data_IF_928263033817
#
_entry.id   IF_928263033817
#
_cell.length_a   1.000
_cell.length_b   1.000
_cell.length_c   1.000
_cell.angle_alpha   90.00
_cell.angle_beta   90.00
_cell.angle_gamma   90.00
#
_symmetry.space_group_name_H-M   'P 1'
#
loop_
_entity.id
_entity.type
_entity.pdbx_description
1 polymer ?
#
# COMPACT_ATOMS: atom_id res chain seq x y z
N UNK A 1 12.94 21.02 -3.54
CA UNK A 1 11.47 21.35 -4.28
C UNK A 1 10.64 21.89 -3.48
N UNK A 2 9.60 22.90 -3.71
CA UNK A 2 8.94 23.57 -2.76
C UNK A 2 7.63 23.10 -3.02
N UNK A 3 6.94 22.60 -1.72
CA UNK A 3 5.89 21.71 -1.54
C UNK A 3 4.84 22.89 -0.53
N UNK A 4 3.40 22.49 -0.90
CA UNK A 4 2.46 23.67 0.03
C UNK A 4 1.15 22.33 0.14
N UNK A 5 0.82 22.36 1.30
CA UNK A 5 -0.59 21.99 2.32
C UNK A 5 -1.51 22.10 1.54
N UNK A 6 -2.62 21.37 1.08
CA UNK A 6 -4.14 21.54 1.17
C UNK A 6 -4.53 20.98 2.31
N UNK A 7 -6.25 20.95 2.32
CA UNK A 7 -7.33 20.80 3.52
C UNK A 7 -8.56 20.45 2.54
N UNK A 8 -8.75 19.42 3.24
CA UNK A 8 -10.37 19.79 3.09
C UNK A 8 -10.92 18.64 4.41
N UNK A 9 -12.43 18.19 4.41
CA UNK A 9 -13.46 17.80 5.29
C UNK A 9 -12.25 15.91 5.54
N UNK A 10 -11.62 15.52 6.39
CA UNK A 10 -11.11 14.51 6.82
C UNK A 10 -10.15 14.26 5.62
N UNK A 11 -9.17 15.00 5.27
CA UNK A 11 -8.33 14.42 3.85
C UNK A 11 -7.43 16.12 4.66
N UNK A 12 -6.23 16.01 4.31
CA UNK A 12 -4.65 17.14 4.68
C UNK A 12 -3.28 16.44 3.82
N UNK A 13 -3.30 16.85 2.55
CA UNK A 13 -2.22 16.13 1.33
C UNK A 13 -1.05 17.35 1.24
N UNK A 14 0.02 16.98 1.37
CA UNK A 14 0.90 17.60 0.92
C UNK A 14 1.43 17.42 -0.74
N UNK A 15 1.59 18.69 -1.36
CA UNK A 15 1.55 18.42 -2.71
C UNK A 15 2.64 19.19 -3.56
N UNK A 16 3.08 18.99 -4.47
CA UNK A 16 4.19 19.75 -5.17
C UNK A 16 3.75 20.86 -5.39
N UNK A 17 4.61 22.23 -5.49
CA UNK A 17 4.42 23.47 -5.46
C UNK A 17 5.69 24.07 -6.90
N UNK A 18 5.06 23.21 -7.98
CA UNK A 18 5.81 23.44 -9.12
C UNK A 18 5.34 24.07 -10.03
N UNK A 19 5.31 25.68 -10.49
CA UNK A 19 4.91 25.70 -11.66
C UNK A 19 4.31 25.41 -12.94
N UNK A 20 4.89 24.43 -13.32
CA UNK A 20 4.60 23.60 -14.27
C UNK A 20 3.42 22.75 -14.28
N UNK A 21 3.04 22.70 -12.84
CA UNK A 21 1.19 21.95 -12.71
C UNK A 21 0.42 22.76 -12.29
N UNK A 22 -0.95 23.21 -13.11
CA UNK A 22 -1.77 23.68 -12.78
C UNK A 22 -2.09 23.41 -11.62
N UNK A 23 -2.61 24.11 -10.33
CA UNK A 23 -3.35 24.12 -9.19
C UNK A 23 -3.66 22.86 -8.54
N UNK A 24 -5.03 22.35 -9.90
CA UNK A 24 -5.67 21.55 -9.32
C UNK A 24 -5.54 19.95 -9.88
N UNK A 25 -4.22 20.09 -10.73
CA UNK A 25 -3.29 18.84 -11.22
C UNK A 25 -2.12 19.15 -10.51
N UNK A 26 -2.03 19.47 -9.25
CA UNK A 26 -0.55 19.56 -8.89
C UNK A 26 -0.41 17.89 -7.92
N UNK A 27 0.91 17.36 -8.44
CA UNK A 27 0.74 16.03 -7.72
C UNK A 27 0.84 16.24 -5.99
N UNK A 28 0.32 14.81 -5.68
CA UNK A 28 0.05 14.48 -3.90
C UNK A 28 1.26 14.14 -3.85
N UNK A 29 1.87 13.93 -2.99
CA UNK A 29 3.25 13.42 -2.61
C UNK A 29 3.10 12.90 -1.36
N UNK A 30 2.27 13.26 0.01
CA UNK A 30 1.98 12.98 1.15
C UNK A 30 0.72 13.40 1.00
N UNK A 31 -0.29 12.62 2.27
CA UNK A 31 -1.67 12.91 2.73
C UNK A 31 -2.07 12.16 4.29
N UNK A 32 -2.31 12.81 4.97
CA UNK A 32 -3.00 12.28 5.92
C UNK A 32 -4.44 12.47 5.55
N UNK A 33 -5.13 11.01 5.95
CA UNK A 33 -6.66 10.86 6.08
C UNK A 33 -7.37 10.20 6.98
N UNK A 34 -8.78 11.13 6.83
CA UNK A 34 -9.52 10.39 8.35
C UNK A 34 -9.96 9.64 8.30
N UNK A 35 -10.37 8.08 9.47
CA UNK A 35 -11.32 7.25 8.98
C UNK A 35 -12.49 7.81 9.63
N UNK A 36 -13.54 7.91 9.05
CA UNK A 36 -14.61 7.78 8.89
C UNK A 36 -15.50 7.24 10.23
N UNK A 37 -15.75 7.90 11.46
CA UNK A 37 -16.43 7.09 12.67
C UNK A 37 -15.51 6.82 13.52
N UNK A 38 -14.07 6.58 13.28
CA UNK A 38 -12.68 6.23 14.32
C UNK A 38 -12.24 7.14 14.82
N UNK A 39 -12.19 8.89 14.40
CA UNK A 39 -11.36 10.43 14.66
C UNK A 39 -9.74 9.76 13.78
N UNK A 40 -9.65 8.23 13.95
CA UNK A 40 -7.95 8.29 13.81
C UNK A 40 -7.94 8.86 12.07
N UNK A 41 -6.52 9.23 11.95
CA UNK A 41 -5.62 9.75 10.94
C UNK A 41 -4.97 8.50 10.63
N UNK A 42 -4.84 8.14 8.67
CA UNK A 42 -3.99 7.42 8.18
C UNK A 42 -2.61 8.52 7.67
N UNK A 43 -1.98 8.12 7.64
CA UNK A 43 -0.76 8.39 6.61
C UNK A 43 -0.29 7.55 5.45
N UNK A 44 0.11 8.28 4.57
CA UNK A 44 0.05 8.17 2.78
C UNK A 44 1.85 8.66 2.42
N UNK A 45 2.59 8.25 2.02
CA UNK A 45 3.84 8.73 1.50
C UNK A 45 4.21 8.21 0.18
N UNK A 46 4.05 8.93 -1.00
CA UNK A 46 4.07 8.63 -2.10
C UNK A 46 5.57 7.70 -2.34
N UNK A 47 6.55 8.24 -1.77
CA UNK A 47 8.02 7.39 -1.74
C UNK A 47 7.81 5.16 -1.52
N UNK A 48 7.19 5.75 -0.54
CA UNK A 48 6.90 4.06 -0.26
C UNK A 48 6.39 3.58 -1.20
N UNK A 49 5.68 3.76 -1.88
CA UNK A 49 4.57 3.19 -2.65
C UNK A 49 5.40 2.99 -4.03
N UNK A 50 4.64 1.48 -5.04
CA UNK A 50 5.72 1.07 -6.30
C UNK A 50 5.13 1.82 -7.10
N UNK A 51 4.42 2.85 -7.35
CA UNK A 51 4.12 3.93 -8.49
C UNK A 51 5.45 4.95 -8.78
N UNK A 52 6.19 5.26 -9.73
CA UNK A 52 7.77 5.67 -9.83
C UNK A 52 6.91 7.61 -10.06
N UNK A 53 5.77 7.54 -10.41
CA UNK A 53 5.38 8.93 -10.09
C UNK A 53 4.44 9.39 -9.89
N UNK A 54 4.56 10.37 -9.05
CA UNK A 54 3.00 11.28 -8.10
C UNK A 54 2.00 11.20 -9.19
N UNK A 55 0.90 11.34 -8.85
CA UNK A 55 0.02 12.03 -9.73
C UNK A 55 -1.07 12.64 -8.62
N UNK A 56 -2.11 13.30 -9.11
CA UNK A 56 -3.11 14.05 -8.18
C UNK A 56 -3.75 12.87 -7.42
N UNK A 57 -3.98 11.62 -8.28
CA UNK A 57 -4.51 10.45 -6.85
C UNK A 57 -3.31 9.68 -5.70
N UNK A 58 -2.03 10.41 -6.10
CA UNK A 58 -1.04 9.67 -5.07
C UNK A 58 -1.21 9.75 -3.56
N UNK A 59 -1.36 8.50 -3.03
CA UNK A 59 -1.94 9.69 -1.43
C UNK A 59 -3.23 8.76 -0.59
N UNK A 60 -3.62 8.97 -2.31
CA UNK A 60 -5.34 8.13 -1.88
C UNK A 60 -5.36 6.64 -1.28
N UNK A 61 -5.78 6.46 -0.06
CA UNK A 61 -6.27 5.29 0.70
C UNK A 61 -7.43 4.44 -0.49
N UNK A 62 -7.30 3.66 -1.06
CA UNK A 62 -8.50 2.62 -1.41
C UNK A 62 -8.75 1.77 -0.31
N UNK A 63 -9.90 1.28 -0.22
CA UNK A 63 -10.40 -0.11 0.42
C UNK A 63 -9.63 -1.03 0.67
N UNK A 64 -9.07 -1.29 -0.68
CA UNK A 64 -8.20 -2.76 -0.99
C UNK A 64 -6.80 -2.83 -0.43
N UNK A 65 -6.56 -1.87 -0.14
CA UNK A 65 -5.01 -0.79 0.34
C UNK A 65 -5.40 -1.51 2.19
N UNK A 66 -6.00 -1.25 2.58
CA UNK A 66 -6.60 -1.59 4.09
C UNK A 66 -7.09 -2.94 4.28
N UNK A 67 -7.92 -3.44 3.80
CA UNK A 67 -8.38 -4.83 3.72
C UNK A 67 -8.40 -5.88 2.49
N UNK A 68 -6.88 -6.33 1.77
CA UNK A 68 -6.91 -6.76 0.67
C UNK A 68 -7.40 -8.24 0.82
N UNK A 69 -8.14 -8.74 -0.09
CA UNK A 69 -8.53 -10.44 0.22
C UNK A 69 -8.53 -11.26 -0.88
N UNK A 70 -8.05 -12.47 -0.84
CA UNK A 70 -8.96 -13.31 -2.04
C UNK A 70 -9.16 -14.48 -1.05
N UNK A 71 -10.50 -15.62 -2.17
CA UNK A 71 -11.13 -16.69 -1.59
C UNK A 71 -10.33 -17.50 -2.70
N UNK A 72 -9.56 -18.45 -1.97
CA UNK A 72 -9.00 -19.80 -2.90
C UNK A 72 -9.54 -20.60 -2.98
N UNK A 73 -9.34 -21.15 -4.21
CA UNK A 73 -10.73 -22.06 -4.74
C UNK A 73 -10.23 -23.46 -3.96
N UNK A 74 -8.76 -23.55 -3.94
CA UNK A 74 -8.22 -24.91 -3.98
C UNK A 74 -6.97 -25.10 -2.81
N UNK A 75 -6.68 -25.69 -2.08
CA UNK A 75 -5.40 -25.60 -1.04
C UNK A 75 -4.02 -25.36 -1.50
N UNK A 76 -4.13 -25.76 -2.51
CA UNK A 76 -2.61 -25.16 -3.24
C UNK A 76 -2.62 -24.02 -3.17
N UNK A 77 -3.69 -23.39 -4.12
CA UNK A 77 -3.24 -21.41 -4.13
C UNK A 77 -3.81 -21.05 -3.10
N UNK A 78 -4.56 -21.67 -1.79
CA UNK A 78 -4.51 -20.87 -0.81
C UNK A 78 -2.87 -20.88 0.09
N UNK A 79 -2.23 -22.31 -0.30
CA UNK A 79 -0.76 -21.85 0.11
C UNK A 79 0.14 -21.38 -0.51
N UNK A 80 -0.30 -21.11 -2.01
CA UNK A 80 0.39 -20.02 -2.69
C UNK A 80 0.55 -18.71 -1.93
N UNK A 81 -0.67 -18.63 -1.92
CA UNK A 81 -0.77 -17.09 -1.09
C UNK A 81 -0.49 -16.72 -0.06
N UNK A 82 -0.84 -18.17 0.94
CA UNK A 82 0.20 -17.48 1.97
C UNK A 82 1.66 -17.52 2.20
N UNK A 83 2.06 -18.55 1.36
CA UNK A 83 3.96 -17.92 1.42
C UNK A 83 4.56 -16.86 0.18
N UNK A 84 3.09 -15.98 -0.24
CA UNK A 84 3.42 -14.59 -0.69
C UNK A 84 3.39 -13.96 0.45
N UNK A 85 2.74 -14.25 1.59
CA UNK A 85 2.13 -12.90 2.56
C UNK A 85 3.26 -13.28 3.94
N UNK A 86 3.75 -12.28 4.71
CA UNK A 86 4.08 -12.26 5.78
C UNK A 86 2.97 -12.21 7.20
N UNK A 87 2.20 -11.86 6.47
CA UNK A 87 0.95 -11.31 7.78
C UNK A 87 -0.06 -11.18 6.97
N UNK A 88 -0.89 -12.51 7.29
CA UNK A 88 -2.46 -12.46 7.03
C UNK A 88 -3.40 -13.16 8.05
N UNK A 89 -4.56 -13.54 7.52
CA UNK A 89 -5.71 -13.78 8.38
C UNK A 89 -6.75 -14.59 7.93
N UNK A 90 -7.11 -15.72 7.94
CA UNK A 90 -7.35 -16.33 7.19
C UNK A 90 -8.72 -16.76 8.13
N UNK A 91 -10.21 -16.70 7.43
CA UNK A 91 -11.67 -16.47 8.27
C UNK A 91 -12.45 -18.25 7.67
N UNK A 92 -13.27 -18.27 8.73
CA UNK A 92 -13.85 -20.17 8.90
C UNK A 92 -14.32 -20.32 7.11
N UNK A 93 -14.47 -18.93 6.01
CA UNK A 93 -14.88 -19.51 4.82
C UNK A 93 -13.98 -20.02 3.90
N UNK A 94 -12.69 -19.58 4.17
CA UNK A 94 -11.54 -20.10 3.68
C UNK A 94 -10.67 -18.59 2.99
N UNK A 95 -11.18 -17.11 3.18
CA UNK A 95 -10.85 -16.28 3.03
C UNK A 95 -9.94 -16.24 3.59
N UNK A 96 -8.59 -15.33 2.68
CA UNK A 96 -7.64 -14.62 3.26
C UNK A 96 -7.60 -13.48 3.39
N UNK A 97 -6.93 -12.47 4.13
CA UNK A 97 -7.27 -11.16 4.95
C UNK A 97 -5.48 -10.79 4.60
N UNK A 98 -5.16 -9.34 4.32
CA UNK A 98 -4.28 -8.79 4.97
C UNK A 98 -4.21 -7.21 4.24
N UNK A 99 -3.12 -6.76 4.65
CA UNK A 99 -2.66 -5.24 4.38
C UNK A 99 -1.70 -4.83 3.16
N UNK A 100 -1.78 -4.21 2.29
CA UNK A 100 -0.71 -3.71 1.43
C UNK A 100 0.34 -3.47 1.57
N UNK A 101 0.61 -2.83 2.66
CA UNK A 101 1.27 -1.19 2.84
C UNK A 101 2.33 -0.44 1.79
N UNK A 102 1.51 -0.64 0.54
CA UNK A 102 1.87 0.05 -0.55
C UNK A 102 1.75 1.48 -0.26
N UNK A 103 2.90 2.39 0.04
CA UNK A 103 2.59 3.80 0.50
C UNK A 103 2.23 4.09 1.92
N UNK A 104 1.54 3.45 2.25
CA UNK A 104 1.20 3.64 4.00
C UNK A 104 2.36 3.32 5.29
N UNK A 105 2.37 4.53 5.62
CA UNK A 105 3.21 4.76 6.81
C UNK A 105 2.68 4.13 7.97
N UNK A 106 3.64 3.53 9.08
CA UNK A 106 3.12 2.93 10.48
C UNK A 106 3.39 3.67 11.23
N UNK A 107 2.40 3.78 12.54
CA UNK A 107 2.68 3.90 14.00
C UNK A 107 1.83 3.59 14.93
N UNK A 108 1.95 3.16 16.07
CA UNK A 108 2.76 3.73 17.22
C UNK A 108 3.55 2.30 17.70
N UNK A 109 4.58 2.54 18.47
CA UNK A 109 4.94 1.57 19.47
C UNK A 109 5.16 1.61 20.73
N UNK A 110 4.73 1.18 21.96
CA UNK A 110 4.21 2.10 23.54
C UNK A 110 5.07 1.91 24.08
N UNK A 111 5.84 2.58 25.12
CA UNK A 111 6.53 2.79 26.14
C UNK A 111 6.12 3.74 27.71
N UNK A 112 5.08 3.40 28.49
CA UNK A 112 5.06 4.28 29.87
C UNK A 112 3.67 3.72 30.50
N UNK A 113 3.85 2.05 30.64
CA UNK A 113 3.52 1.87 31.83
C UNK A 113 1.82 1.48 31.11
N UNK A 114 1.40 1.34 30.35
CA UNK A 114 -0.31 0.46 29.67
C UNK A 114 -0.29 -1.06 29.68
N UNK A 115 -1.36 -1.97 31.05
CA UNK A 115 -2.04 -3.08 30.37
C UNK A 115 -2.18 -4.07 28.92
N UNK A 116 -1.82 -4.64 28.45
CA UNK A 116 -2.38 -5.52 27.38
C UNK A 116 -3.40 -5.97 27.37
N UNK A 117 -4.08 -5.66 26.25
CA UNK A 117 -5.62 -6.60 26.15
C UNK A 117 -6.02 -7.84 24.43
N UNK A 118 -5.44 -8.62 24.62
CA UNK A 118 -5.64 -9.84 23.33
C UNK A 118 -6.01 -9.56 22.13
N UNK A 119 -5.31 -10.11 21.26
CA UNK A 119 -4.64 -11.43 20.73
C UNK A 119 -5.96 -11.44 19.23
N UNK A 120 -6.72 -10.45 19.30
CA UNK A 120 -7.50 -10.08 17.62
C UNK A 120 -6.69 -8.86 16.78
N UNK A 121 -5.42 -8.78 17.36
CA UNK A 121 -4.84 -7.75 17.07
C UNK A 121 -3.39 -8.11 15.98
N UNK A 122 -3.97 -7.54 14.83
CA UNK A 122 -3.14 -7.54 13.66
C UNK A 122 -4.09 -6.89 12.24
N UNK A 123 -5.12 -5.71 12.55
CA UNK A 123 -5.87 -4.88 11.07
C UNK A 123 -5.56 -3.70 10.87
N UNK A 124 -4.34 -3.48 9.92
CA UNK A 124 -4.67 -1.91 9.16
C UNK A 124 -3.91 -1.02 9.81
N UNK A 125 -3.04 -0.08 8.36
CA UNK A 125 -2.02 0.97 8.25
C UNK A 125 -2.34 1.87 9.84
N UNK A 126 -1.34 1.61 10.25
CA UNK A 126 -0.80 2.84 11.45
C UNK A 126 -1.82 4.11 11.57
N UNK A 127 -2.33 4.14 12.92
CA UNK A 127 -3.15 5.20 12.85
C UNK A 127 -2.38 6.15 13.74
N UNK A 128 -2.30 7.66 13.52
CA UNK A 128 -2.39 8.78 14.07
C UNK A 128 -3.46 9.79 14.80
N UNK A 129 -3.47 10.68 16.39
CA UNK A 129 -3.95 11.27 16.03
C UNK A 129 -3.98 12.05 14.99
N UNK A 130 -4.92 13.25 15.14
CA UNK A 130 -4.98 14.59 14.24
C UNK A 130 -4.06 15.22 14.72
N UNK A 131 -3.15 15.61 15.38
CA UNK A 131 -1.66 16.34 15.83
C UNK A 131 -0.69 15.57 15.87
N UNK A 132 -0.84 14.67 15.70
CA UNK A 132 0.51 13.25 15.55
C UNK A 132 0.73 13.45 14.59
N UNK A 133 -0.17 13.03 13.40
CA UNK A 133 -0.67 12.72 11.96
C UNK A 133 0.28 14.64 11.48
N UNK A 134 -0.23 15.06 11.87
CA UNK A 134 0.62 16.50 11.62
C UNK A 134 1.58 16.91 11.66
N UNK A 135 2.35 16.15 12.63
CA UNK A 135 3.72 16.75 13.00
C UNK A 135 4.38 15.58 12.13
N UNK A 136 4.03 14.57 11.48
CA UNK A 136 4.82 13.68 11.15
C UNK A 136 4.16 14.06 9.39
N UNK A 137 3.04 14.58 8.74
CA UNK A 137 3.32 15.03 7.42
C UNK A 137 4.13 16.38 7.70
N UNK A 138 4.20 16.88 8.57
CA UNK A 138 5.31 18.00 8.31
C UNK A 138 6.89 17.43 8.03
N UNK A 139 7.21 16.28 8.73
CA UNK A 139 8.29 15.48 9.08
C UNK A 139 8.58 15.63 7.22
N UNK A 140 7.47 15.09 6.42
CA UNK A 140 7.93 14.26 5.40
C UNK A 140 7.58 15.57 4.35
N UNK A 141 7.10 16.92 4.76
CA UNK A 141 7.07 18.06 4.00
C UNK A 141 8.58 18.47 4.00
N UNK A 142 9.30 18.66 4.64
CA UNK A 142 10.59 18.63 5.16
C UNK A 142 11.64 17.93 4.23
N UNK A 143 11.61 16.54 4.18
CA UNK A 143 12.25 15.61 3.62
C UNK A 143 12.01 15.45 1.81
N UNK A 144 10.54 16.00 1.37
CA UNK A 144 10.27 16.44 0.52
C UNK A 144 10.61 17.94 -0.34
N UNK A 145 10.79 18.73 0.88
CA UNK A 145 11.23 20.24 0.23
C UNK A 145 12.96 20.06 -0.22
N UNK A 146 13.68 18.84 0.42
CA UNK A 146 15.32 17.97 -0.05
C UNK A 146 15.27 17.74 -1.23
N UNK A 147 14.34 17.14 -1.97
CA UNK A 147 14.99 16.65 -2.52
C UNK A 147 14.53 17.20 -4.06
N UNK A 148 15.37 17.97 -4.96
CA UNK A 148 15.80 18.56 -6.06
C UNK A 148 14.55 18.75 -6.94
N UNK A 149 13.69 17.55 -8.10
CA UNK A 149 13.05 17.30 -8.73
C UNK A 149 12.37 16.17 -8.39
N UNK A 150 11.03 15.57 -9.25
CA UNK A 150 10.54 14.73 -9.12
C UNK A 150 10.93 13.99 -10.09
N UNK A 151 12.07 14.08 -11.18
CA UNK A 151 12.51 13.18 -12.16
C UNK A 151 13.43 12.61 -11.03
N UNK A 152 13.72 12.81 -10.10
CA UNK A 152 15.37 11.83 -9.13
C UNK A 152 14.49 10.65 -8.69
N UNK A 153 15.42 9.81 -8.00
CA UNK A 153 15.13 8.89 -7.40
C UNK A 153 14.70 8.83 -5.98
N UNK A 154 13.64 9.63 -5.85
CA UNK A 154 13.05 9.67 -4.64
C UNK A 154 12.27 8.64 -3.99
N UNK A 155 12.31 7.07 -4.24
CA UNK A 155 11.67 5.94 -3.61
C UNK A 155 12.84 5.67 -2.59
N UNK A 156 11.61 4.99 -1.51
CA UNK A 156 12.37 5.03 -0.30
C UNK A 156 11.94 3.18 -0.57
N UNK A 157 12.70 2.17 -0.06
CA UNK A 157 12.26 0.67 -0.13
C UNK A 157 11.71 0.85 1.23
N UNK A 158 10.37 0.12 1.02
CA UNK A 158 9.46 -0.26 2.37
C UNK A 158 9.51 -1.53 2.62
N UNK A 159 10.51 -2.47 3.43
CA UNK A 159 10.34 -3.52 3.95
C UNK A 159 9.04 -4.22 4.56
N UNK A 160 8.49 -3.82 4.84
CA UNK A 160 7.34 -3.93 5.35
C UNK A 160 5.66 -4.25 3.83
N UNK A 161 6.37 -3.46 3.22
CA UNK A 161 5.64 -3.87 2.11
C UNK A 161 4.96 -5.09 1.47
N UNK A 162 3.56 -5.69 1.24
CA UNK A 162 3.40 -6.97 0.64
C UNK A 162 2.49 -6.71 -0.47
N UNK A 163 2.18 -7.62 -1.32
CA UNK A 163 1.51 -7.50 -2.87
C UNK A 163 -0.14 -6.71 -2.29
N UNK A 164 -0.23 -6.12 -3.21
CA UNK A 164 -1.71 -5.73 -3.66
C UNK A 164 -2.72 -6.83 -3.99
N UNK A 165 -3.51 -6.32 -3.56
CA UNK A 165 -4.82 -7.86 -3.86
C UNK A 165 -4.56 -8.00 -5.21
N UNK A 166 -4.79 -7.07 -6.18
CA UNK A 166 -4.78 -6.75 -8.09
C UNK A 166 -3.73 -7.71 -8.29
N UNK A 167 -2.50 -7.56 -7.44
CA UNK A 167 -1.27 -8.01 -8.20
C UNK A 167 -1.66 -9.95 -7.75
N UNK A 168 -1.89 -10.16 -6.16
CA UNK A 168 -1.95 -11.41 -5.94
C UNK A 168 -3.35 -12.23 -6.66
N UNK A 169 -4.26 -11.55 -7.72
CA UNK A 169 -5.04 -12.08 -8.34
C UNK A 169 -4.41 -12.84 -9.85
N UNK A 170 -3.89 -11.03 -10.23
CA UNK A 170 -3.11 -11.60 -11.52
C UNK A 170 -2.12 -13.06 -11.30
N UNK A 171 -1.36 -12.83 -10.40
CA UNK A 171 -0.43 -14.59 -10.31
C UNK A 171 -1.33 -15.66 -10.21
N UNK A 172 -2.48 -15.73 -9.44
CA UNK A 172 -3.49 -16.99 -9.11
C UNK A 172 -4.01 -16.78 -10.49
N UNK A 173 -4.59 -16.13 -11.07
CA UNK A 173 -4.85 -16.21 -12.80
C UNK A 173 -3.84 -16.95 -13.54
N UNK A 174 -2.57 -16.57 -13.20
CA UNK A 174 -1.51 -17.29 -14.46
C UNK A 174 -1.04 -18.65 -13.93
N UNK A 175 -1.15 -19.09 -12.46
CA UNK A 175 -1.18 -20.73 -12.21
C UNK A 175 -2.72 -21.48 -12.63
N UNK A 176 -4.03 -20.74 -12.45
CA UNK A 176 -4.83 -21.49 -12.84
C UNK A 176 -5.01 -21.81 -14.19
N UNK A 177 -4.17 -20.77 -15.12
CA UNK A 177 -3.88 -21.15 -16.64
C UNK A 177 -2.88 -22.00 -17.02
N UNK A 178 -2.18 -22.43 -16.27
CA UNK A 178 -0.63 -23.60 -16.21
C UNK A 178 0.35 -22.50 -17.13
N UNK A 179 0.40 -21.15 -16.63
CA UNK A 179 1.61 -20.44 -16.79
C UNK A 179 2.57 -20.49 -15.85
N UNK A 180 2.34 -20.46 -14.75
CA UNK A 180 3.00 -20.60 -13.63
C UNK A 180 3.04 -22.12 -12.81
N UNK A 181 3.47 -22.09 -12.02
CA UNK A 181 3.44 -23.83 -11.18
C UNK A 181 2.52 -23.12 -9.73
N UNK A 182 2.82 -24.03 -9.04
CA UNK A 182 2.49 -23.60 -7.61
C UNK A 182 3.26 -23.04 -6.46
N UNK A 183 4.39 -22.85 -7.29
CA UNK A 183 5.09 -21.99 -6.28
C UNK A 183 5.34 -20.23 -6.94
N UNK A 184 4.44 -20.18 -8.02
CA UNK A 184 4.74 -19.34 -9.01
C UNK A 184 6.02 -18.75 -9.70
N UNK A 185 6.40 -19.83 -10.15
CA UNK A 185 7.49 -20.10 -11.35
C UNK A 185 7.29 -20.18 -12.68
N UNK A 186 7.68 -19.82 -13.90
CA UNK A 186 7.41 -19.85 -15.00
C UNK A 186 7.42 -21.54 -15.67
N UNK A 187 6.40 -22.05 -15.85
CA UNK A 187 6.31 -23.11 -16.31
C UNK A 187 6.72 -23.18 -17.60
N UNK A 188 7.77 -24.15 -18.46
CA UNK A 188 8.62 -23.99 -19.57
C UNK A 188 7.46 -24.69 -20.43
N UNK A 189 6.79 -23.89 -21.07
CA UNK A 189 5.76 -24.72 -21.86
C UNK A 189 6.69 -25.43 -22.82
N UNK A 190 6.71 -26.87 -23.20
CA UNK A 190 7.32 -27.67 -24.37
C UNK A 190 7.06 -26.32 -25.78
N UNK A 191 7.87 -26.36 -26.50
CA UNK A 191 7.67 -25.55 -27.86
C UNK A 191 6.49 -26.39 -28.68
N UNK A 192 5.47 -25.59 -29.01
CA UNK A 192 4.54 -26.22 -29.28
C UNK A 192 4.79 -26.58 -30.65
N UNK A 193 4.47 -28.02 -30.68
CA UNK A 193 4.81 -28.81 -31.75
C UNK A 193 3.60 -27.64 -32.81
N UNK A 194 4.05 -27.36 -33.64
CA UNK A 194 2.96 -26.59 -34.61
C UNK A 194 2.66 -27.47 -35.50
N UNK A 195 0.90 -27.15 -35.76
CA UNK A 195 0.54 -28.36 -36.14
C UNK A 195 0.95 -28.07 -37.70
N UNK A 196 1.80 -29.54 -37.92
CA UNK A 196 1.92 -29.37 -39.39
C UNK A 196 1.22 -29.25 -40.55
N UNK A 197 1.46 -28.44 -41.40
CA UNK A 197 0.35 -28.14 -42.26
C UNK A 197 -0.02 -29.87 -43.51
#
# INVERSE_FOLDING_TARGET
MRTRFTRSRGWIALLADDKKYPKDEAPVLAAMTLHEGTGCWQLTDVRLSLHKKPSRYSGSLNADDLCAHINAETPELANYVKSQLREYKELEDGTILWCTFDGIVRGHQEVNGYRPVSWADFEQAGYFSQAEGLIKLKEMQMAWDGIDSLDSHWRIDNPLRQMSEGVMWGNVSLIKKGYLDANGEPIEKPASSAPKP
#
